data_IF_117762800000
#
_entry.id   IF_117762800000
#
_cell.length_a   1.000
_cell.length_b   1.000
_cell.length_c   1.000
_cell.angle_alpha   90.00
_cell.angle_beta   90.00
_cell.angle_gamma   90.00
#
_symmetry.space_group_name_H-M   'P 1'
#
loop_
_entity.id
_entity.type
_entity.pdbx_description
1 polymer ?
#
# COMPACT_ATOMS: atom_id res chain seq x y z
N UNK A 1 52.31 4.50 17.11
CA UNK A 1 51.27 5.28 17.82
C UNK A 1 49.83 5.05 16.93
N UNK A 2 49.64 4.76 18.06
CA UNK A 2 47.63 4.37 18.19
C UNK A 2 47.44 5.52 17.82
N UNK A 3 46.20 5.76 16.35
CA UNK A 3 45.44 7.07 16.17
C UNK A 3 44.60 7.16 17.04
N UNK A 4 44.44 8.37 18.06
CA UNK A 4 43.52 9.18 19.02
C UNK A 4 42.34 8.63 18.67
N UNK A 5 41.56 7.95 19.31
CA UNK A 5 40.43 7.91 19.56
C UNK A 5 38.89 8.85 20.17
N UNK A 6 39.84 9.86 20.01
CA UNK A 6 39.08 10.60 20.65
C UNK A 6 37.95 11.82 19.90
N UNK A 7 38.03 11.53 18.81
CA UNK A 7 37.51 12.52 17.50
C UNK A 7 36.20 11.69 17.08
N UNK A 8 35.51 11.14 17.81
CA UNK A 8 34.48 10.30 17.23
C UNK A 8 33.40 11.06 16.78
N UNK A 9 32.69 11.27 15.73
CA UNK A 9 31.45 12.24 15.19
C UNK A 9 30.55 11.78 15.44
N UNK A 10 30.08 12.13 16.79
CA UNK A 10 28.65 11.29 17.55
C UNK A 10 27.45 12.07 16.73
N UNK A 11 27.81 13.41 16.77
CA UNK A 11 26.86 14.41 16.04
C UNK A 11 25.93 14.22 15.00
N UNK A 12 26.86 13.32 14.10
CA UNK A 12 26.28 13.76 12.68
C UNK A 12 25.10 12.59 12.69
N UNK A 13 24.97 11.65 13.71
CA UNK A 13 23.62 10.73 13.52
C UNK A 13 22.48 10.92 14.05
N UNK A 14 22.46 11.63 15.15
CA UNK A 14 21.29 12.01 15.89
C UNK A 14 20.51 13.01 15.29
N UNK A 15 21.06 14.54 14.75
CA UNK A 15 20.03 15.23 14.38
C UNK A 15 19.35 14.88 12.80
N UNK A 16 20.34 14.02 11.86
CA UNK A 16 19.76 13.78 10.89
C UNK A 16 18.54 12.32 11.14
N UNK A 17 19.06 11.64 12.06
CA UNK A 17 17.59 10.75 12.73
C UNK A 17 16.24 11.49 12.98
N UNK A 18 16.65 12.81 13.94
CA UNK A 18 15.29 13.05 14.42
C UNK A 18 14.70 14.26 13.37
N UNK A 19 15.53 14.68 12.22
CA UNK A 19 14.91 15.62 10.77
C UNK A 19 14.33 14.51 10.51
N UNK A 20 14.70 13.30 9.97
CA UNK A 20 14.20 12.35 8.94
C UNK A 20 12.73 11.71 9.60
N UNK A 21 12.94 11.00 10.83
CA UNK A 21 11.34 11.13 11.72
C UNK A 21 10.24 11.97 11.68
N UNK A 22 10.74 13.20 12.00
CA UNK A 22 9.63 14.21 11.96
C UNK A 22 9.29 14.37 10.48
N UNK A 23 9.83 14.11 9.74
CA UNK A 23 9.57 14.33 7.79
C UNK A 23 8.76 13.32 7.58
N UNK A 24 9.07 11.91 8.48
CA UNK A 24 8.52 10.50 7.84
C UNK A 24 6.70 10.85 8.63
N UNK A 25 6.72 11.32 10.07
CA UNK A 25 5.46 11.52 10.72
C UNK A 25 4.39 12.56 10.20
N UNK A 26 5.34 13.89 9.71
CA UNK A 26 4.45 15.04 8.67
C UNK A 26 4.01 14.07 7.78
N UNK A 27 4.58 13.49 7.07
CA UNK A 27 4.41 12.77 5.79
C UNK A 27 2.90 11.84 6.17
N UNK A 28 3.30 10.77 7.33
CA UNK A 28 2.13 10.18 7.53
C UNK A 28 0.56 10.49 7.90
N UNK A 29 0.59 12.01 8.68
CA UNK A 29 -0.21 12.92 9.09
C UNK A 29 -0.87 13.48 7.92
N UNK A 30 0.00 13.67 6.76
CA UNK A 30 -0.16 14.46 5.43
C UNK A 30 -1.51 13.59 4.62
N UNK A 31 -0.93 12.19 4.74
CA UNK A 31 -1.88 11.24 4.01
C UNK A 31 -2.79 10.74 4.50
N UNK A 32 -3.02 11.17 5.75
CA UNK A 32 -4.02 10.04 7.04
C UNK A 32 -4.62 11.17 7.28
N UNK A 33 -4.95 12.69 7.11
CA UNK A 33 -5.37 13.68 7.18
C UNK A 33 -6.15 14.62 5.95
N UNK A 34 -5.30 14.60 5.14
CA UNK A 34 -6.02 15.35 3.67
C UNK A 34 -5.97 14.22 2.66
N UNK A 35 -7.58 14.52 2.15
CA UNK A 35 -7.62 13.31 1.09
C UNK A 35 -7.32 14.46 0.03
N UNK A 36 -6.71 13.93 -1.29
CA UNK A 36 -6.86 14.71 -2.63
C UNK A 36 -8.01 15.05 -3.11
N UNK A 37 -9.60 14.58 -2.66
CA UNK A 37 -10.10 14.80 -3.43
C UNK A 37 -11.74 14.63 -2.37
N UNK A 38 -13.10 15.18 -2.20
CA UNK A 38 -13.97 14.93 -1.30
C UNK A 38 -15.09 14.99 -1.95
N UNK A 39 -16.20 14.31 -1.68
CA UNK A 39 -17.78 14.48 -1.80
C UNK A 39 -18.39 15.68 -1.77
N UNK A 40 -18.40 16.26 -3.09
CA UNK A 40 -19.63 17.44 -2.75
C UNK A 40 -20.56 17.04 -3.63
N UNK A 41 -21.79 18.28 -3.42
CA UNK A 41 -22.95 17.98 -3.68
C UNK A 41 -24.25 17.25 -3.22
N UNK A 42 -25.08 16.78 -4.22
CA UNK A 42 -26.14 15.88 -3.79
C UNK A 42 -25.69 14.20 -3.46
N UNK A 43 -26.38 13.42 -2.33
CA UNK A 43 -26.44 12.19 -2.46
C UNK A 43 -26.84 11.18 -3.77
N UNK A 44 -25.93 10.26 -4.50
CA UNK A 44 -26.61 9.92 -5.76
C UNK A 44 -27.41 8.70 -5.11
N UNK A 45 -27.14 8.11 -3.89
CA UNK A 45 -27.58 6.24 -3.39
C UNK A 45 -28.84 7.12 -2.66
N UNK A 46 -30.06 6.23 -3.42
CA UNK A 46 -31.17 6.10 -2.84
C UNK A 46 -31.30 5.01 -1.46
N UNK A 47 -31.50 5.64 -0.29
CA UNK A 47 -31.28 5.34 0.96
C UNK A 47 -30.03 4.71 1.44
N UNK A 48 -29.04 5.06 1.23
CA UNK A 48 -27.69 5.13 1.92
C UNK A 48 -27.33 4.71 3.07
N UNK A 49 -28.34 4.89 4.18
CA UNK A 49 -28.54 5.05 5.68
C UNK A 49 -29.36 3.47 6.02
N UNK A 50 -29.80 2.87 4.86
CA UNK A 50 -30.74 1.70 5.08
C UNK A 50 -31.79 1.90 6.09
N UNK A 51 -32.26 3.13 6.54
CA UNK A 51 -33.37 3.86 7.44
C UNK A 51 -34.96 2.55 6.93
N UNK A 52 -34.81 2.45 5.71
CA UNK A 52 -36.03 1.94 4.87
C UNK A 52 -35.55 0.46 4.55
N UNK A 53 -34.63 -0.08 5.26
CA UNK A 53 -34.09 -1.62 5.19
C UNK A 53 -33.77 -1.78 3.46
N UNK A 54 -33.85 -2.34 2.74
CA UNK A 54 -33.70 -2.61 0.95
C UNK A 54 -34.36 -2.38 0.30
N UNK A 55 -35.22 -0.93 0.56
CA UNK A 55 -35.72 -0.51 -0.25
C UNK A 55 -34.64 0.03 -1.00
N UNK A 56 -34.77 0.34 -2.70
CA UNK A 56 -34.41 0.58 -3.79
C UNK A 56 -33.28 0.01 -4.00
N UNK A 57 -32.91 -1.25 -3.24
CA UNK A 57 -31.36 -1.67 -3.48
C UNK A 57 -31.93 -3.38 -4.52
N UNK A 58 -31.13 -3.27 -5.21
CA UNK A 58 -31.36 -4.90 -5.85
C UNK A 58 -30.81 -6.13 -5.34
N UNK A 59 -31.45 -7.16 -4.53
CA UNK A 59 -30.92 -8.18 -4.07
C UNK A 59 -30.31 -8.95 -4.69
N UNK A 60 -29.08 -9.73 -4.59
CA UNK A 60 -28.58 -10.82 -5.05
C UNK A 60 -28.62 -12.05 -3.96
N UNK A 61 -29.88 -12.83 -4.49
CA UNK A 61 -29.63 -13.90 -2.96
C UNK A 61 -28.69 -15.12 -3.85
N UNK A 62 -27.87 -15.44 -2.33
CA UNK A 62 -27.15 -17.10 -1.76
C UNK A 62 -27.29 -18.10 -1.14
N UNK A 63 -26.81 -18.78 -0.68
CA UNK A 63 -26.44 -19.01 0.33
C UNK A 63 -26.86 -19.00 1.94
N UNK A 64 -27.01 -17.30 1.98
CA UNK A 64 -26.96 -16.73 3.02
C UNK A 64 -27.96 -15.79 3.40
N UNK A 65 -27.75 -14.47 4.32
CA UNK A 65 -28.62 -13.72 5.04
C UNK A 65 -27.78 -12.70 4.49
N UNK A 66 -29.00 -11.77 4.22
CA UNK A 66 -28.66 -10.07 4.31
C UNK A 66 -30.05 -9.47 4.76
N UNK A 67 -29.37 -8.76 5.71
CA UNK A 67 -30.69 -8.14 6.70
C UNK A 67 -30.08 -6.42 6.82
N UNK A 68 -30.60 -5.55 7.63
CA UNK A 68 -30.82 -4.42 7.98
C UNK A 68 -31.05 -4.49 9.65
N UNK A 69 -29.83 -3.93 10.21
CA UNK A 69 -30.15 -3.31 12.12
C UNK A 69 -29.79 -2.09 11.98
N UNK A 70 -30.96 -1.47 11.78
CA UNK A 70 -31.42 0.21 12.01
C UNK A 70 -30.39 0.64 10.75
N UNK A 71 -29.22 1.78 10.97
CA UNK A 71 -28.49 1.95 9.46
C UNK A 71 -27.57 1.31 9.34
N UNK A 72 -28.22 0.21 9.26
CA UNK A 72 -26.25 -0.85 8.88
C UNK A 72 -26.55 -1.62 8.31
N UNK A 73 -26.29 -2.04 7.44
CA UNK A 73 -26.00 -3.52 6.41
C UNK A 73 -25.44 -4.14 6.91
N UNK A 74 -26.21 -5.49 6.96
CA UNK A 74 -24.74 -6.65 7.17
C UNK A 74 -25.15 -8.16 6.34
N UNK A 75 -24.48 -8.37 5.59
CA UNK A 75 -24.30 -9.73 4.57
C UNK A 75 -23.09 -10.86 5.49
N UNK A 76 -23.78 -11.93 5.76
CA UNK A 76 -23.24 -13.23 5.59
C UNK A 76 -23.56 -14.36 4.94
N UNK A 77 -22.65 -15.32 5.28
CA UNK A 77 -23.07 -16.86 4.80
C UNK A 77 -21.94 -17.72 5.29
N UNK A 78 -22.46 -18.93 5.54
CA UNK A 78 -21.64 -19.48 5.76
C UNK A 78 -20.87 -21.09 5.58
N UNK A 79 -21.69 -21.30 4.13
CA UNK A 79 -20.93 -21.69 2.85
C UNK A 79 -19.89 -21.34 2.22
N UNK A 80 -20.16 -20.36 1.65
CA UNK A 80 -19.37 -19.34 0.09
C UNK A 80 -19.42 -20.25 -0.81
N UNK A 81 -20.03 -20.72 -0.73
CA UNK A 81 -20.63 -20.84 -2.36
C UNK A 81 -20.97 -20.18 -3.40
N UNK A 82 -21.88 -19.34 -3.16
CA UNK A 82 -22.68 -18.60 -4.12
C UNK A 82 -22.23 -16.69 -3.93
N UNK A 83 -22.71 -16.04 -4.52
CA UNK A 83 -22.15 -14.70 -4.51
C UNK A 83 -23.76 -13.97 -3.98
N UNK A 84 -23.76 -13.52 -2.62
CA UNK A 84 -24.76 -12.86 -1.75
C UNK A 84 -24.09 -11.30 -1.69
N UNK A 85 -25.58 -10.37 -1.79
CA UNK A 85 -25.14 -9.16 -2.34
C UNK A 85 -26.42 -8.23 -2.02
N UNK A 86 -26.32 -7.00 -2.80
CA UNK A 86 -26.91 -5.71 -3.12
C UNK A 86 -26.23 -5.24 -4.12
N UNK A 87 -26.56 -4.46 -4.91
CA UNK A 87 -26.54 -3.42 -5.64
C UNK A 87 -27.09 -2.30 -6.12
N UNK A 88 -27.35 -1.40 -6.41
CA UNK A 88 -27.64 -0.26 -6.87
C UNK A 88 -27.30 0.63 -8.61
N UNK A 89 -27.74 0.06 -9.56
CA UNK A 89 -27.29 0.96 -10.66
C UNK A 89 -27.75 2.61 -11.33
N UNK A 90 -27.57 2.72 -11.75
CA UNK A 90 -27.54 3.95 -12.63
C UNK A 90 -27.17 4.18 -13.71
N UNK A 91 -27.98 5.19 -14.03
CA UNK A 91 -27.65 5.56 -15.74
C UNK A 91 -26.20 6.40 -16.07
N UNK A 92 -25.12 6.47 -16.48
CA UNK A 92 -23.74 6.78 -16.60
C UNK A 92 -23.87 8.31 -17.33
N UNK A 93 -24.75 8.22 -18.04
CA UNK A 93 -25.27 10.20 -18.47
C UNK A 93 -25.48 10.74 -17.28
N UNK A 94 -26.28 10.19 -16.39
CA UNK A 94 -26.88 10.99 -15.26
C UNK A 94 -26.07 11.03 -14.07
N UNK A 95 -24.44 10.63 -14.02
CA UNK A 95 -23.51 10.97 -13.01
C UNK A 95 -22.58 11.49 -13.64
N UNK A 96 -21.82 12.32 -13.04
CA UNK A 96 -20.47 13.03 -12.96
C UNK A 96 -19.20 12.41 -13.27
N UNK A 97 -18.59 12.82 -14.60
CA UNK A 97 -17.30 11.94 -14.78
C UNK A 97 -16.46 11.45 -13.68
N UNK A 98 -16.09 12.19 -12.51
CA UNK A 98 -15.33 11.65 -11.31
C UNK A 98 -16.94 11.52 -9.98
N UNK A 99 -16.21 10.09 -9.38
CA UNK A 99 -17.35 10.07 -8.86
C UNK A 99 -16.30 9.93 -6.77
N UNK A 100 -16.81 10.38 -5.92
CA UNK A 100 -16.35 10.00 -4.74
C UNK A 100 -17.16 9.45 -3.55
N UNK A 101 -16.73 7.86 -3.09
CA UNK A 101 -17.39 6.76 -2.64
C UNK A 101 -16.96 6.75 -1.07
N UNK A 102 -17.75 6.95 -0.60
CA UNK A 102 -17.07 6.83 1.39
C UNK A 102 -17.82 5.99 1.76
N UNK A 103 -17.57 5.33 2.80
CA UNK A 103 -18.04 3.36 2.95
C UNK A 103 -17.46 3.38 4.46
N UNK A 104 -17.81 2.98 5.61
CA UNK A 104 -17.21 2.61 6.91
C UNK A 104 -17.73 0.93 7.10
N UNK A 105 -16.88 -0.06 6.84
CA UNK A 105 -17.05 -1.31 6.93
C UNK A 105 -16.12 -2.33 7.95
N UNK A 106 -16.84 -3.30 8.62
CA UNK A 106 -16.60 -4.07 9.67
C UNK A 106 -16.45 -5.62 8.66
N UNK A 107 -15.13 -6.08 9.20
CA UNK A 107 -15.72 -7.52 8.53
C UNK A 107 -15.45 -8.62 9.58
N UNK A 108 -16.14 -9.91 9.77
CA UNK A 108 -15.65 -11.37 10.66
C UNK A 108 -15.42 -12.14 9.93
N UNK A 109 -14.65 -12.53 10.11
CA UNK A 109 -13.64 -14.20 9.70
C UNK A 109 -14.95 -14.34 8.53
N UNK A 110 -14.15 -13.29 7.69
CA UNK A 110 -14.29 -13.15 6.30
C UNK A 110 -13.27 -14.58 5.84
N UNK A 111 -13.66 -16.07 5.29
CA UNK A 111 -12.43 -16.39 4.27
C UNK A 111 -12.71 -16.40 3.23
N UNK A 112 -11.67 -16.04 2.66
CA UNK A 112 -11.56 -16.20 0.94
C UNK A 112 -12.01 -17.25 0.08
N UNK A 113 -12.52 -17.16 -1.16
CA UNK A 113 -12.49 -18.21 -1.73
C UNK A 113 -11.88 -18.82 -2.41
N UNK A 114 -11.63 -19.16 -3.51
CA UNK A 114 -10.78 -20.10 -4.64
C UNK A 114 -10.00 -19.11 -5.55
N UNK A 115 -10.39 -17.94 -5.67
CA UNK A 115 -9.95 -16.93 -6.53
C UNK A 115 -9.67 -15.74 -5.98
N UNK A 116 -8.19 -14.95 -5.83
CA UNK A 116 -8.02 -14.06 -5.09
C UNK A 116 -9.16 -13.07 -4.98
N UNK A 117 -10.13 -12.61 -5.56
CA UNK A 117 -11.26 -11.82 -6.26
C UNK A 117 -12.39 -12.03 -4.80
N UNK A 118 -12.34 -13.25 -4.43
CA UNK A 118 -13.70 -14.01 -3.92
C UNK A 118 -13.51 -13.61 -2.04
N UNK A 119 -13.87 -12.51 -1.66
CA UNK A 119 -14.30 -12.04 -1.02
C UNK A 119 -14.91 -10.99 -0.44
N UNK A 120 -14.94 -10.50 0.87
CA UNK A 120 -15.95 -8.76 0.87
C UNK A 120 -15.65 -8.11 0.23
N UNK A 121 -16.51 -7.83 -0.92
CA UNK A 121 -15.84 -6.34 -1.54
C UNK A 121 -16.93 -5.75 -1.53
N UNK A 122 -16.75 -3.98 -2.01
CA UNK A 122 -17.49 -2.88 -2.23
C UNK A 122 -16.93 -2.61 -3.67
N UNK A 123 -17.70 -2.82 -4.72
CA UNK A 123 -17.05 -2.34 -5.83
C UNK A 123 -17.99 -1.45 -6.83
N UNK A 124 -17.67 -0.26 -7.60
CA UNK A 124 -18.03 0.26 -8.19
C UNK A 124 -17.60 0.56 -9.91
N UNK A 125 -18.63 -0.76 -10.36
CA UNK A 125 -18.58 -1.18 -11.93
C UNK A 125 -19.36 -0.57 -12.86
N UNK A 126 -18.61 0.19 -13.74
CA UNK A 126 -19.15 0.47 -15.42
C UNK A 126 -19.59 -0.72 -15.82
N UNK A 127 -20.68 -0.81 -16.98
CA UNK A 127 -21.10 -2.00 -18.19
C UNK A 127 -21.41 -1.24 -19.46
N UNK A 128 -20.68 -1.86 -20.47
CA UNK A 128 -21.24 -1.18 -21.87
C UNK A 128 -22.40 -1.55 -22.40
N UNK A 129 -22.81 -1.52 -23.30
CA UNK A 129 -24.16 -1.99 -23.95
C UNK A 129 -24.51 -2.52 -23.77
N UNK A 130 -23.42 -3.63 -23.95
CA UNK A 130 -23.76 -5.45 -24.06
C UNK A 130 -23.96 -5.90 -23.15
N UNK A 131 -23.74 -4.92 -21.92
CA UNK A 131 -23.73 -5.59 -20.45
C UNK A 131 -22.74 -6.50 -19.78
N UNK A 132 -21.55 -5.91 -20.45
CA UNK A 132 -20.36 -6.12 -19.63
C UNK A 132 -19.93 -5.41 -18.89
N UNK A 133 -18.98 -6.19 -17.89
CA UNK A 133 -18.39 -5.41 -16.78
C UNK A 133 -16.83 -4.76 -17.23
N UNK A 134 -17.03 -3.57 -17.01
CA UNK A 134 -15.52 -2.68 -17.18
C UNK A 134 -15.08 -2.68 -15.94
N UNK A 135 -13.69 -3.60 -16.15
CA UNK A 135 -13.30 -3.86 -15.00
C UNK A 135 -11.75 -2.62 -15.00
N UNK A 136 -11.65 -1.95 -15.88
CA UNK A 136 -10.72 -0.88 -15.85
C UNK A 136 -11.33 0.38 -14.83
N UNK A 137 -10.37 0.58 -13.47
CA UNK A 137 -10.37 1.34 -12.55
C UNK A 137 -11.54 0.56 -11.66
N UNK A 138 -12.35 -0.16 -11.81
CA UNK A 138 -13.19 -0.72 -11.16
C UNK A 138 -12.23 -1.01 -9.35
N UNK A 139 -13.69 -1.24 -8.73
CA UNK A 139 -13.40 -1.44 -7.02
C UNK A 139 -12.60 -0.79 -6.37
N UNK A 140 -13.52 -0.60 -5.01
CA UNK A 140 -13.46 0.40 -4.17
C UNK A 140 -12.62 0.07 -3.01
N UNK A 141 -12.96 -1.40 -2.66
CA UNK A 141 -12.57 -2.06 -1.41
C UNK A 141 -13.08 -3.31 -0.98
N UNK A 142 -11.95 -4.52 -0.97
CA UNK A 142 -11.98 -5.91 -0.58
C UNK A 142 -11.46 -6.24 0.48
N UNK A 143 -11.84 -7.20 1.64
CA UNK A 143 -11.49 -7.09 2.71
C UNK A 143 -11.80 -9.31 3.02
N UNK A 144 -10.50 -9.21 3.54
CA UNK A 144 -10.57 -10.29 4.13
C UNK A 144 -10.40 -10.67 5.81
N UNK A 145 -10.57 -11.56 6.71
CA UNK A 145 -10.50 -12.04 7.74
C UNK A 145 -11.20 -11.36 8.94
N UNK A 146 -10.79 -10.67 10.09
CA UNK A 146 -11.34 -9.42 10.87
C UNK A 146 -10.52 -8.51 11.33
N UNK A 147 -11.55 -7.64 11.09
CA UNK A 147 -11.22 -6.07 11.26
C UNK A 147 -12.84 -5.63 11.64
N UNK A 148 -12.15 -4.58 12.70
CA UNK A 148 -13.11 -3.57 13.29
C UNK A 148 -13.73 -2.39 12.28
N UNK A 149 -14.08 -1.51 12.59
CA UNK A 149 -15.22 -0.55 11.69
C UNK A 149 -13.66 0.49 11.31
N UNK A 150 -13.62 -0.18 9.75
CA UNK A 150 -12.65 1.23 9.54
C UNK A 150 -13.33 2.28 7.87
N UNK A 151 -12.63 3.43 8.41
CA UNK A 151 -13.46 4.17 7.05
C UNK A 151 -12.88 3.97 5.67
N UNK A 152 -13.34 3.79 4.96
CA UNK A 152 -12.47 3.77 3.29
C UNK A 152 -13.33 4.54 2.29
N UNK A 153 -12.50 5.13 1.63
CA UNK A 153 -12.54 5.94 0.63
C UNK A 153 -12.01 6.13 -0.57
N UNK A 154 -12.07 6.51 -1.74
CA UNK A 154 -12.00 6.33 -3.05
C UNK A 154 -12.43 6.67 -3.96
N UNK A 155 -11.59 7.76 -5.06
CA UNK A 155 -11.82 8.18 -6.16
C UNK A 155 -12.45 7.34 -7.34
N UNK A 156 -13.25 7.67 -7.67
CA UNK A 156 -13.78 6.65 -9.39
C UNK A 156 -14.07 7.60 -10.49
N UNK A 157 -13.24 7.26 -11.27
CA UNK A 157 -13.75 7.65 -12.77
C UNK A 157 -14.39 6.87 -13.60
N UNK A 158 -15.45 7.38 -14.10
CA UNK A 158 -16.29 6.76 -14.95
C UNK A 158 -15.54 6.38 -16.23
N UNK A 159 -15.56 5.25 -16.65
CA UNK A 159 -15.53 4.98 -17.92
C UNK A 159 -15.93 5.54 -18.98
N UNK A 160 -15.72 6.17 -20.21
CA UNK A 160 -16.33 6.61 -21.53
C UNK A 160 -17.32 5.73 -21.58
N UNK A 161 -16.97 4.39 -22.10
CA UNK A 161 -17.68 3.54 -22.92
C UNK A 161 -19.07 2.62 -21.64
N UNK A 162 -19.07 3.42 -20.54
CA UNK A 162 -19.65 2.80 -19.57
C UNK A 162 -21.61 3.10 -19.83
N UNK A 163 -22.28 2.46 -20.11
CA UNK A 163 -23.75 2.98 -20.12
C UNK A 163 -24.66 3.21 -18.63
N UNK A 164 -24.44 2.29 -17.68
CA UNK A 164 -24.56 1.91 -16.36
C UNK A 164 -23.67 1.80 -15.73
N UNK A 165 -23.63 2.31 -14.29
CA UNK A 165 -22.83 2.46 -13.37
C UNK A 165 -23.40 1.61 -12.63
N UNK A 166 -23.18 0.90 -11.93
CA UNK A 166 -23.50 -0.21 -9.93
C UNK A 166 -22.29 -0.32 -9.55
N UNK A 167 -23.28 0.46 -8.13
CA UNK A 167 -22.28 0.35 -6.79
C UNK A 167 -22.81 -1.27 -6.14
N UNK A 168 -22.01 -2.24 -6.11
CA UNK A 168 -21.75 -3.76 -5.59
C UNK A 168 -21.42 -3.51 -4.01
N UNK A 169 -22.25 -4.21 -3.25
CA UNK A 169 -21.79 -4.62 -2.43
C UNK A 169 -22.38 -5.83 -1.78
N UNK A 170 -20.88 -6.97 -1.96
CA UNK A 170 -21.29 -8.40 -1.86
C UNK A 170 -19.93 -9.45 -1.33
N UNK A 171 -20.20 -10.59 -1.03
CA UNK A 171 -19.97 -11.41 -0.42
C UNK A 171 -19.67 -12.29 -1.36
N UNK A 172 -18.62 -12.51 -2.08
CA UNK A 172 -18.11 -13.61 -3.61
C UNK A 172 -17.75 -14.53 -2.76
N UNK A 173 -18.44 -15.73 -3.12
CA UNK A 173 -17.74 -17.14 -2.71
C UNK A 173 -16.83 -17.25 -1.65
N UNK A 174 -18.19 -16.49 -0.73
CA UNK A 174 -16.92 -16.16 0.48
C UNK A 174 -17.53 -16.75 1.92
N UNK A 175 -17.08 -17.65 3.48
CA UNK A 175 -17.74 -17.68 4.18
C UNK A 175 -17.42 -16.55 5.38
N UNK A 176 -18.16 -16.26 6.17
CA UNK A 176 -18.16 -14.92 6.94
C UNK A 176 -19.19 -14.37 7.18
N UNK A 177 -18.60 -13.28 7.77
CA UNK A 177 -20.24 -12.03 7.85
C UNK A 177 -19.00 -10.21 7.87
N UNK A 178 -19.83 -9.63 6.57
CA UNK A 178 -19.30 -8.32 6.57
C UNK A 178 -20.29 -7.51 6.80
N UNK A 179 -20.04 -5.92 7.27
CA UNK A 179 -21.27 -5.28 7.57
C UNK A 179 -20.81 -3.75 6.92
N UNK A 180 -21.96 -3.13 6.81
CA UNK A 180 -21.62 -1.89 5.75
C UNK A 180 -22.36 -0.48 6.72
N UNK A 181 -21.94 0.68 6.94
CA UNK A 181 -22.63 1.88 7.05
C UNK A 181 -22.25 2.97 6.33
N UNK A 182 -22.60 4.42 7.02
CA UNK A 182 -22.56 5.75 6.19
C UNK A 182 -22.00 5.64 5.26
N UNK A 183 -22.54 5.42 4.20
CA UNK A 183 -22.37 4.99 2.58
C UNK A 183 -22.90 6.10 2.31
N UNK A 184 -22.03 6.71 0.81
CA UNK A 184 -22.54 7.87 0.49
C UNK A 184 -21.13 8.11 -1.06
N UNK A 185 -22.51 8.38 -2.00
CA UNK A 185 -21.48 8.36 -3.49
C UNK A 185 -22.54 9.18 -4.20
N UNK A 186 -21.24 10.65 -4.14
CA UNK A 186 -20.92 11.92 -4.86
C UNK A 186 -20.37 12.10 -5.62
N UNK A 187 -20.41 13.55 -6.07
CA UNK A 187 -19.52 13.88 -6.89
C UNK A 187 -18.00 14.30 -5.92
N UNK A 188 -16.80 13.86 -7.15
CA UNK A 188 -16.20 14.29 -6.40
C UNK A 188 -15.71 15.78 -7.07
N UNK A 189 -14.65 16.77 -6.12
CA UNK A 189 -14.22 17.85 -6.13
C UNK A 189 -12.71 17.81 -5.84
N UNK A 190 -12.00 17.95 -6.34
CA UNK A 190 -10.65 18.35 -6.27
C UNK A 190 -10.27 19.30 -5.01
N UNK A 191 -9.46 18.70 -3.87
CA UNK A 191 -9.01 19.67 -2.66
C UNK A 191 -7.94 21.03 -3.21
N UNK A 192 -8.10 21.67 -3.57
CA UNK A 192 -7.08 22.76 -4.26
C UNK A 192 -6.44 23.00 -3.37
N UNK A 193 -6.00 22.68 -1.76
CA UNK A 193 -4.82 22.67 -0.90
C UNK A 193 -4.03 21.85 -1.07
N UNK A 194 -4.40 20.27 -1.82
CA UNK A 194 -4.05 19.06 -1.64
C UNK A 194 -2.58 19.19 -2.68
N UNK A 195 -2.88 19.29 -3.83
CA UNK A 195 -1.54 19.62 -4.65
C UNK A 195 -0.32 20.06 -4.11
N UNK A 196 -0.57 21.86 -3.52
CA UNK A 196 0.64 22.49 -3.45
C UNK A 196 1.40 22.03 -1.89
N UNK A 197 0.36 21.51 -0.83
CA UNK A 197 0.77 20.91 0.23
C UNK A 197 1.69 19.56 -0.19
N UNK A 198 1.11 18.58 -0.84
CA UNK A 198 1.70 17.38 -1.64
C UNK A 198 3.36 17.74 -2.17
N UNK A 199 3.24 19.17 -2.83
CA UNK A 199 4.45 19.63 -3.37
C UNK A 199 5.28 20.07 -2.25
N UNK A 200 5.07 20.95 -1.46
CA UNK A 200 5.80 21.29 -0.31
C UNK A 200 6.77 20.32 0.19
N UNK A 201 5.60 18.80 0.53
CA UNK A 201 6.30 18.20 1.25
C UNK A 201 7.19 17.31 0.42
N UNK A 202 6.82 17.15 -0.75
CA UNK A 202 7.72 16.35 -2.09
C UNK A 202 9.17 17.29 -1.52
N UNK A 203 9.22 18.34 -1.89
CA UNK A 203 10.28 19.20 -1.93
C UNK A 203 11.25 19.27 -0.67
N UNK A 204 10.21 18.61 0.52
CA UNK A 204 10.95 18.91 1.75
C UNK A 204 11.65 17.54 1.53
N UNK A 205 11.40 16.52 1.00
CA UNK A 205 11.88 14.86 0.89
C UNK A 205 13.26 15.35 -0.28
N UNK A 206 12.89 16.05 -1.45
CA UNK A 206 14.31 16.38 -2.22
C UNK A 206 15.04 16.75 -1.27
N UNK A 207 14.90 18.16 -0.59
CA UNK A 207 16.02 18.66 0.52
C UNK A 207 16.88 17.87 1.16
N UNK A 208 15.91 17.17 2.28
CA UNK A 208 16.41 16.36 3.36
C UNK A 208 17.32 15.18 2.28
N UNK A 209 17.14 14.56 1.68
CA UNK A 209 17.34 13.53 0.45
C UNK A 209 18.78 14.03 0.20
N UNK A 210 19.11 15.06 -0.54
CA UNK A 210 20.06 15.77 -0.78
C UNK A 210 20.73 15.64 0.21
N UNK A 211 21.00 16.64 1.39
CA UNK A 211 21.53 16.62 2.43
C UNK A 211 22.04 15.11 3.19
N UNK A 212 21.25 14.26 3.11
CA UNK A 212 21.69 12.96 3.50
C UNK A 212 22.56 12.21 2.80
N UNK A 213 22.32 12.43 1.63
CA UNK A 213 23.03 11.88 0.62
C UNK A 213 25.03 12.51 0.33
N UNK A 214 24.77 13.92 0.64
CA UNK A 214 25.75 14.78 0.71
C UNK A 214 26.75 14.23 1.68
N UNK A 215 25.70 14.27 2.88
CA UNK A 215 26.35 13.81 4.43
C UNK A 215 27.34 12.52 3.96
N UNK A 216 26.00 11.41 3.51
CA UNK A 216 26.61 10.08 3.53
C UNK A 216 28.32 10.04 2.07
N UNK A 217 28.56 11.06 1.36
CA UNK A 217 29.60 11.12 0.68
C UNK A 217 30.82 12.06 0.85
N UNK A 218 30.35 12.96 1.93
CA UNK A 218 31.18 13.55 2.78
C UNK A 218 31.87 12.56 3.86
N UNK A 219 31.20 11.77 4.40
CA UNK A 219 32.16 10.65 5.40
C UNK A 219 32.25 9.41 4.65
N UNK A 220 32.18 9.34 3.28
CA UNK A 220 32.43 7.98 2.48
C UNK A 220 33.78 8.29 1.67
N UNK A 221 34.07 9.99 1.24
CA UNK A 221 35.00 10.23 0.54
C UNK A 221 36.26 9.44 0.29
N UNK A 222 36.25 9.11 1.57
CA UNK A 222 38.06 8.86 1.49
C UNK A 222 38.19 6.70 1.31
N UNK A 223 36.86 6.27 1.06
CA UNK A 223 36.87 4.43 0.94
C UNK A 223 35.86 4.27 -0.35
N UNK A 224 36.42 4.01 -1.40
CA UNK A 224 35.84 3.14 -2.85
C UNK A 224 34.03 2.60 -2.18
N UNK A 225 33.95 1.99 -0.86
CA UNK A 225 32.65 1.74 -0.77
C UNK A 225 31.77 2.56 -0.54
N UNK A 226 31.82 4.00 -0.29
CA UNK A 226 31.00 4.94 -0.71
C UNK A 226 30.11 4.86 -1.80
N UNK A 227 31.04 4.66 -2.71
CA UNK A 227 30.26 5.09 -3.95
C UNK A 227 29.26 4.16 -4.07
N UNK A 228 29.22 2.42 -3.44
CA UNK A 228 28.40 1.49 -4.07
C UNK A 228 27.61 1.55 -3.13
N UNK A 229 27.51 2.25 -1.52
CA UNK A 229 26.68 2.38 -1.37
C UNK A 229 25.41 3.67 -1.87
N UNK A 230 25.91 4.54 -2.10
CA UNK A 230 25.21 5.48 -2.90
C UNK A 230 24.58 4.54 -3.97
N UNK A 231 25.12 4.13 -4.97
CA UNK A 231 24.30 2.93 -6.19
C UNK A 231 23.68 2.56 -5.58
N UNK A 232 23.45 1.16 -4.59
CA UNK A 232 22.43 1.05 -3.91
C UNK A 232 21.42 1.69 -3.42
N UNK A 233 21.41 2.47 -3.41
CA UNK A 233 20.21 3.17 -2.64
C UNK A 233 19.77 3.94 -4.03
N UNK A 234 20.46 4.67 -4.89
CA UNK A 234 20.22 4.86 -5.81
C UNK A 234 19.16 3.98 -6.39
N UNK A 235 19.59 2.59 -6.54
CA UNK A 235 18.92 1.58 -7.34
C UNK A 235 17.25 1.24 -6.38
N UNK A 236 17.71 1.24 -5.63
CA UNK A 236 16.20 1.61 -4.56
C UNK A 236 15.11 2.72 -4.34
N UNK A 237 15.90 3.29 -4.50
CA UNK A 237 15.04 4.68 -4.48
C UNK A 237 14.60 4.59 -6.08
N UNK A 238 14.88 4.15 -7.23
CA UNK A 238 14.07 4.21 -8.37
C UNK A 238 13.17 3.04 -8.35
N UNK A 239 13.50 1.98 -7.94
CA UNK A 239 12.61 0.70 -7.73
C UNK A 239 11.36 1.29 -6.81
N UNK A 240 11.67 2.13 -5.66
CA UNK A 240 10.40 2.63 -4.67
C UNK A 240 9.84 3.60 -5.66
N UNK A 241 10.55 4.79 -6.38
CA UNK A 241 9.37 5.54 -6.95
C UNK A 241 9.12 5.04 -8.74
N UNK A 242 9.13 4.19 -8.56
CA UNK A 242 9.11 3.52 -10.31
C UNK A 242 7.07 3.33 -10.56
N UNK A 243 6.39 4.49 -11.37
CA UNK A 243 4.88 3.86 -11.46
C UNK A 243 4.90 2.46 -11.31
N UNK A 244 3.72 2.25 -11.16
CA UNK A 244 3.22 0.70 -10.82
C UNK A 244 2.94 -0.01 -12.14
N UNK A 245 2.99 0.57 -13.13
CA UNK A 245 2.98 0.06 -14.54
C UNK A 245 4.11 -0.33 -15.22
N UNK A 246 4.88 0.42 -14.83
CA UNK A 246 6.55 -0.02 -15.31
C UNK A 246 6.78 -1.19 -14.37
N UNK A 247 6.40 -1.39 -12.92
CA UNK A 247 6.71 -2.21 -12.66
C UNK A 247 6.10 -3.56 -12.33
N UNK A 248 4.82 -3.51 -12.86
CA UNK A 248 4.24 -4.58 -13.42
C UNK A 248 4.61 -5.25 -14.32
N UNK A 249 4.95 -4.36 -15.50
CA UNK A 249 5.56 -4.69 -16.88
C UNK A 249 6.99 -5.49 -16.37
N UNK A 250 7.84 -4.78 -15.73
CA UNK A 250 9.15 -5.37 -15.28
C UNK A 250 9.12 -6.71 -14.72
N UNK A 251 7.81 -6.72 -13.56
CA UNK A 251 7.66 -8.41 -12.89
C UNK A 251 7.79 -9.37 -13.75
N UNK A 252 6.60 -9.01 -14.66
CA UNK A 252 6.06 -10.11 -15.70
C UNK A 252 7.50 -10.16 -16.34
N UNK A 253 8.54 -9.68 -17.11
CA UNK A 253 9.73 -9.79 -18.00
C UNK A 253 10.16 -10.71 -16.89
N UNK A 254 10.63 -10.37 -15.69
CA UNK A 254 11.27 -11.08 -14.84
C UNK A 254 11.34 -12.64 -14.40
N UNK A 255 9.49 -12.47 -14.18
CA UNK A 255 8.39 -13.81 -14.05
C UNK A 255 8.51 -15.06 -15.14
N UNK A 256 8.84 -14.30 -16.55
CA UNK A 256 8.84 -15.06 -17.95
C UNK A 256 10.52 -15.34 -17.74
N UNK A 257 11.85 -14.78 -17.80
CA UNK A 257 12.86 -15.32 -17.25
C UNK A 257 12.92 -16.54 -16.41
N UNK A 258 12.45 -16.04 -14.95
CA UNK A 258 12.57 -16.93 -14.05
C UNK A 258 12.36 -18.49 -14.13
N UNK A 259 11.11 -18.54 -14.99
CA UNK A 259 10.38 -19.98 -15.59
C UNK A 259 11.19 -20.53 -17.01
N UNK A 260 11.90 -19.53 -17.43
CA UNK A 260 12.97 -20.32 -18.55
C UNK A 260 13.84 -21.34 -17.44
N UNK A 261 14.62 -20.92 -16.35
CA UNK A 261 15.38 -21.58 -15.43
C UNK A 261 14.64 -22.36 -14.11
N UNK A 262 13.28 -22.66 -14.02
CA UNK A 262 12.57 -23.45 -14.03
C UNK A 262 12.05 -22.97 -12.27
N UNK A 263 12.26 -21.55 -12.10
CA UNK A 263 11.71 -20.83 -10.98
C UNK A 263 10.35 -20.32 -10.68
N UNK A 264 9.68 -21.16 -9.54
CA UNK A 264 8.30 -20.68 -9.76
C UNK A 264 8.66 -19.17 -8.60
N UNK A 265 8.60 -18.03 -9.81
CA UNK A 265 8.07 -16.64 -9.32
C UNK A 265 6.96 -16.30 -9.44
N UNK A 266 6.42 -15.15 -8.74
CA UNK A 266 5.36 -14.96 -9.14
C UNK A 266 4.83 -13.44 -9.09
N UNK A 267 4.59 -13.11 -10.41
CA UNK A 267 4.10 -11.59 -10.36
C UNK A 267 3.41 -10.97 -9.23
N UNK A 268 3.30 -9.56 -8.27
CA UNK A 268 2.26 -9.43 -7.57
C UNK A 268 1.20 -8.80 -8.10
N UNK A 269 0.15 -9.82 -7.66
CA UNK A 269 -1.73 -9.11 -8.14
C UNK A 269 -1.67 -7.91 -7.78
N UNK A 270 -2.35 -6.80 -8.44
CA UNK A 270 -2.01 -5.77 -8.46
C UNK A 270 -3.08 -4.89 -7.41
N UNK A 271 -3.58 -5.68 -6.35
CA UNK A 271 -4.79 -5.52 -5.58
C UNK A 271 -4.75 -6.25 -4.18
N UNK A 272 -3.82 -6.04 -3.42
CA UNK A 272 -3.96 -6.75 -2.05
C UNK A 272 -4.31 -5.27 -0.97
N UNK A 273 -5.48 -4.97 -1.12
CA UNK A 273 -6.15 -3.81 0.23
C UNK A 273 -5.60 -4.32 1.27
N UNK A 274 -4.42 -3.50 2.43
CA UNK A 274 -4.44 -3.42 3.50
C UNK A 274 -4.90 -4.67 4.67
N UNK A 275 -4.18 -6.00 4.49
CA UNK A 275 -3.51 -6.73 5.50
C UNK A 275 -2.34 -5.53 6.49
N UNK A 276 -3.05 -5.53 7.24
CA UNK A 276 -1.96 -5.14 9.00
C UNK A 276 -1.64 -6.37 8.84
N UNK A 277 -0.39 -6.95 8.04
CA UNK A 277 0.04 -8.40 8.51
C UNK A 277 1.76 -7.68 8.35
N UNK A 278 1.99 -8.18 9.55
CA UNK A 278 3.25 -7.84 10.17
C UNK A 278 4.65 -8.54 8.77
N UNK A 279 3.62 -9.70 8.51
CA UNK A 279 4.37 -10.82 7.35
C UNK A 279 3.73 -10.54 6.10
N UNK A 280 4.45 -11.02 5.18
CA UNK A 280 3.96 -10.89 3.48
C UNK A 280 3.29 -12.68 3.73
N UNK A 281 1.94 -12.21 3.33
CA UNK A 281 1.31 -13.38 2.77
C UNK A 281 1.62 -13.98 2.11
N UNK A 282 2.18 -13.93 0.79
CA UNK A 282 2.71 -14.14 -0.54
C UNK A 282 4.57 -13.04 -0.93
N UNK A 283 5.46 -14.40 -1.64
CA UNK A 283 6.57 -13.65 -1.77
C UNK A 283 6.67 -13.41 -3.32
N UNK A 284 6.76 -12.10 -3.49
CA UNK A 284 6.39 -11.33 -4.91
C UNK A 284 7.96 -11.18 -5.22
N UNK A 285 8.02 -10.76 -6.38
CA UNK A 285 9.36 -10.44 -7.15
C UNK A 285 10.16 -8.63 -6.37
N UNK A 286 9.04 -8.09 -6.21
CA UNK A 286 9.39 -7.24 -5.64
C UNK A 286 9.80 -6.96 -4.31
N UNK A 287 9.13 -7.99 -3.33
CA UNK A 287 9.43 -8.04 -2.14
C UNK A 287 11.25 -9.01 -1.83
N UNK A 288 11.07 -9.81 -2.92
CA UNK A 288 12.51 -9.97 -2.69
C UNK A 288 13.52 -9.18 -3.36
N UNK A 289 13.26 -7.94 -3.74
CA UNK A 289 13.98 -6.85 -4.53
C UNK A 289 14.08 -5.51 -3.37
N UNK A 290 13.09 -5.53 -2.51
CA UNK A 290 13.45 -4.97 -1.26
C UNK A 290 14.46 -5.82 0.00
N UNK A 291 13.74 -6.50 0.53
CA UNK A 291 14.73 -7.77 0.89
C UNK A 291 16.48 -7.70 0.77
N UNK A 292 16.75 -7.80 -0.76
CA UNK A 292 18.04 -7.90 -1.42
C UNK A 292 18.64 -6.43 -1.18
N UNK A 293 18.19 -5.60 -1.21
CA UNK A 293 18.88 -4.13 -1.18
C UNK A 293 19.09 -3.75 0.02
N UNK A 294 18.11 -4.01 0.83
CA UNK A 294 17.85 -3.70 2.39
C UNK A 294 19.17 -5.10 3.39
N UNK A 295 19.25 -6.19 2.51
CA UNK A 295 21.12 -7.20 2.60
C UNK A 295 22.07 -6.58 2.40
N UNK A 296 22.21 -6.07 1.38
CA UNK A 296 23.44 -5.73 0.40
C UNK A 296 23.86 -4.46 1.40
N UNK A 297 22.59 -3.31 1.20
CA UNK A 297 23.08 -1.92 2.04
C UNK A 297 23.61 -2.50 3.59
N UNK A 298 22.66 -3.15 4.56
CA UNK A 298 22.96 -3.35 5.51
C UNK A 298 24.29 -4.38 5.90
N UNK A 299 24.85 -4.92 4.97
CA UNK A 299 25.74 -5.90 4.88
C UNK A 299 27.10 -5.03 4.87
N UNK A 300 27.17 -4.25 3.82
CA UNK A 300 28.02 -3.23 3.55
C UNK A 300 28.31 -2.33 4.29
N UNK A 301 27.36 -1.91 5.50
CA UNK A 301 27.47 -0.76 6.24
C UNK A 301 28.09 -1.43 7.70
N UNK A 302 27.36 -2.57 8.18
CA UNK A 302 28.06 -3.67 9.25
C UNK A 302 29.31 -4.37 9.13
N UNK A 303 29.81 -4.21 7.78
CA UNK A 303 31.45 -5.11 7.37
C UNK A 303 32.50 -3.77 8.00
N UNK A 304 32.00 -2.59 7.97
CA UNK A 304 32.69 -1.54 7.95
C UNK A 304 33.16 -1.27 9.96
N UNK A 305 31.70 -1.63 10.36
CA UNK A 305 32.11 -1.31 12.09
C UNK A 305 32.01 0.13 12.65
N UNK A 306 31.96 0.83 11.74
CA UNK A 306 32.36 2.12 12.33
C UNK A 306 30.86 2.57 13.31
N UNK A 307 30.08 2.43 12.96
CA UNK A 307 28.92 2.86 14.10
C UNK A 307 28.19 1.29 14.94
N UNK A 308 28.05 1.69 16.21
CA UNK A 308 26.99 0.91 16.87
C UNK A 308 26.45 0.13 16.29
N UNK A 309 26.11 -1.26 16.51
CA UNK A 309 25.08 -1.93 15.77
C UNK A 309 24.03 -1.44 15.97
N UNK A 310 23.24 -0.71 17.27
CA UNK A 310 22.08 -0.37 17.43
C UNK A 310 21.64 0.85 16.39
N UNK A 311 22.42 1.58 16.49
CA UNK A 311 22.19 2.61 16.10
C UNK A 311 21.74 2.65 14.04
N UNK A 312 22.58 1.95 14.01
CA UNK A 312 22.26 1.00 12.45
C UNK A 312 21.19 0.66 12.01
N UNK A 313 20.83 0.09 13.00
CA UNK A 313 19.77 -0.95 13.05
C UNK A 313 18.15 0.21 13.45
N UNK A 314 18.59 1.09 14.04
CA UNK A 314 17.55 2.36 14.00
C UNK A 314 17.38 3.01 12.08
N UNK A 315 18.70 3.44 12.26
CA UNK A 315 19.04 3.85 10.91
C UNK A 315 18.17 3.71 9.73
N UNK A 316 18.36 1.93 9.74
CA UNK A 316 17.96 1.21 8.44
C UNK A 316 16.58 1.03 8.69
N UNK A 317 15.73 1.23 10.16
CA UNK A 317 14.43 0.85 10.28
C UNK A 317 14.10 2.20 9.62
N UNK A 318 14.22 3.43 9.69
CA UNK A 318 13.75 4.32 9.84
C UNK A 318 14.18 4.56 8.36
N UNK A 319 14.97 4.24 7.70
CA UNK A 319 15.26 4.28 5.98
C UNK A 319 13.97 3.38 5.50
N UNK A 320 13.73 2.10 6.05
CA UNK A 320 12.18 0.84 5.37
C UNK A 320 11.21 2.14 5.96
N UNK A 321 11.13 2.50 6.71
CA UNK A 321 10.17 3.36 6.58
C UNK A 321 9.70 4.43 5.54
N UNK A 322 11.00 5.32 5.85
CA UNK A 322 11.17 6.21 4.71
C UNK A 322 10.65 5.70 3.46
N UNK A 323 11.04 4.46 2.99
CA UNK A 323 10.82 3.99 1.61
C UNK A 323 9.38 3.95 1.70
N UNK A 324 8.65 3.59 2.54
CA UNK A 324 7.21 3.04 2.29
C UNK A 324 6.63 4.36 2.31
N UNK A 325 6.93 5.19 3.20
CA UNK A 325 6.11 6.82 2.81
C UNK A 325 6.54 7.21 1.71
N UNK A 326 7.26 7.30 1.22
CA UNK A 326 8.16 7.70 -0.86
C UNK A 326 7.10 7.54 -1.40
N UNK A 327 6.36 5.74 -1.00
CA UNK A 327 5.57 5.32 -2.14
C UNK A 327 4.23 6.27 -2.74
N UNK A 328 4.16 6.37 -1.13
CA UNK A 328 2.31 7.39 -1.31
C UNK A 328 2.81 8.39 -2.28
N UNK A 329 3.67 9.06 -2.44
CA UNK A 329 4.09 10.16 -3.40
C UNK A 329 3.38 9.43 -5.17
N UNK A 330 3.73 8.48 -4.74
CA UNK A 330 3.67 7.87 -6.55
C UNK A 330 2.62 7.31 -6.75
N UNK A 331 1.25 7.66 -7.62
CA UNK A 331 0.35 7.48 -7.86
C UNK A 331 0.37 5.94 -8.76
N UNK A 332 -1.12 4.85 -7.74
CA UNK A 332 -1.34 4.02 -7.95
C UNK A 332 -0.51 3.21 -7.17
N UNK A 333 0.73 3.61 -6.26
CA UNK A 333 1.49 2.80 -5.04
C UNK A 333 1.02 3.08 -3.92
N UNK A 334 0.49 1.89 -3.08
CA UNK A 334 0.30 2.13 -1.52
C UNK A 334 1.43 1.43 -0.82
N UNK A 335 1.80 2.12 0.04
CA UNK A 335 2.26 1.63 1.26
C UNK A 335 2.13 0.74 1.95
N UNK A 336 2.71 -0.37 2.50
CA UNK A 336 2.50 -1.85 2.79
C UNK A 336 3.62 -1.58 4.46
N UNK A 337 3.23 -1.87 5.47
CA UNK A 337 3.61 -1.96 6.49
C UNK A 337 4.35 -3.53 6.65
N UNK A 338 4.02 -4.28 6.04
CA UNK A 338 4.70 -5.84 5.41
C UNK A 338 6.22 -5.67 4.64
N UNK A 339 6.49 -4.39 3.80
CA UNK A 339 7.67 -4.33 3.28
C UNK A 339 8.30 -3.70 4.39
N UNK A 340 7.75 -2.67 5.59
CA UNK A 340 9.35 -2.11 5.92
C UNK A 340 9.39 -3.62 7.12
N UNK A 341 8.72 -4.65 7.12
CA UNK A 341 9.30 -6.01 7.85
C UNK A 341 10.01 -6.86 6.64
N UNK A 342 10.12 -6.79 5.63
CA UNK A 342 10.86 -7.50 4.75
C UNK A 342 11.89 -6.97 4.76
N UNK A 343 12.44 -5.29 4.56
CA UNK A 343 13.11 -4.81 4.57
C UNK A 343 14.47 -5.28 5.84
N UNK A 344 13.54 -5.29 6.90
CA UNK A 344 14.18 -5.09 8.38
C UNK A 344 14.89 -6.91 8.17
N UNK A 345 14.17 -7.75 7.90
CA UNK A 345 14.74 -9.27 7.67
C UNK A 345 15.89 -9.43 6.73
N UNK A 346 16.34 -8.51 5.58
CA UNK A 346 16.90 -7.81 4.88
C UNK A 346 18.40 -7.36 5.78
N UNK A 347 18.14 -6.62 6.16
CA UNK A 347 19.18 -5.98 7.41
C UNK A 347 19.21 -7.03 8.40
N UNK A 348 18.48 -7.86 9.27
CA UNK A 348 18.69 -8.82 9.66
C UNK A 348 19.95 -9.60 9.62
N UNK A 349 19.45 -10.27 8.21
CA UNK A 349 20.91 -11.07 7.35
C UNK A 349 22.20 -10.43 7.26
N UNK A 350 21.91 -9.39 6.86
CA UNK A 350 23.30 -8.43 6.52
C UNK A 350 23.99 -8.70 7.59
N UNK A 351 23.58 -8.08 9.12
CA UNK A 351 24.08 -8.08 9.98
C UNK A 351 24.51 -9.42 10.17
N UNK A 352 24.17 -10.69 10.67
CA UNK A 352 24.35 -11.63 10.91
C UNK A 352 25.08 -12.02 9.77
N UNK A 353 25.40 -12.36 8.49
CA UNK A 353 26.07 -12.83 7.64
C UNK A 353 27.88 -11.97 8.26
N UNK A 354 27.87 -10.95 8.03
CA UNK A 354 28.98 -9.92 8.74
C UNK A 354 29.29 -10.34 9.94
N UNK A 355 28.89 -10.63 11.10
CA UNK A 355 28.76 -11.40 12.32
C UNK A 355 29.21 -12.29 12.37
N UNK A 356 29.02 -13.22 11.58
CA UNK A 356 29.40 -14.78 11.27
C UNK A 356 30.71 -14.68 10.83
N UNK A 357 30.92 -13.84 9.34
CA UNK A 357 32.01 -13.83 9.13
C UNK A 357 33.25 -13.38 9.72
N UNK A 358 33.08 -12.04 10.66
CA UNK A 358 33.87 -11.58 11.49
C UNK A 358 34.38 -12.80 12.56
N UNK A 359 33.59 -13.86 12.99
CA UNK A 359 34.01 -14.97 14.11
C UNK A 359 35.07 -15.77 13.75
N UNK A 360 34.94 -15.92 12.27
CA UNK A 360 35.65 -16.53 11.75
C UNK A 360 36.92 -16.35 11.33
N UNK A 361 37.28 -14.75 10.93
CA UNK A 361 38.33 -13.99 10.55
C UNK A 361 39.19 -13.76 11.99
N UNK A 362 38.85 -14.40 13.43
CA UNK A 362 39.65 -13.95 14.53
C UNK A 362 39.74 -15.74 15.43
N UNK A 363 39.32 -16.65 14.43
CA UNK A 363 40.11 -17.88 14.95
C UNK A 363 41.11 -18.44 14.02
#
# INVERSE_FOLDING_TARGET
MAPDASHQPDHFTRWQFVVLLLLCLLTLFFFSRFSAFHGLGPQRLHNPDFHKGLNGWQLQRGSGSIGTLGPQLTISSKRGDSNLGISQCFSADALPQQLWLEVEMRVDRVIPGRLDWHHARIDLIGYDAQGRGIYDGHGFAGSSGSHDWRQLEGLFQLPQQAERVCLEIYLYHSRGSFEVRNLSLREAEANWFYPPLRGVLLLAWVVIGVWLLHSLLSYQREEGLGWWICGLLLVSLLGILMPQEIKLWLELQIEGVARLFGLALQASSSRHLNHISLLPAQWSIAKLGHLLSFFLISSTLFARGRFAPLNLFAVLFLLAVASELLQMFVPGRSSNLADVSVDMIGVLLGWALVSSLRRFSFR
#
